data_IF_743120279297
#
_entry.id   IF_743120279297
#
_cell.length_a   1.000
_cell.length_b   1.000
_cell.length_c   1.000
_cell.angle_alpha   90.00
_cell.angle_beta   90.00
_cell.angle_gamma   90.00
#
_symmetry.space_group_name_H-M   'P 1'
#
loop_
_entity.id
_entity.type
_entity.pdbx_description
1 polymer ?
#
# COMPACT_ATOMS: atom_id res chain seq x y z
N UNK A 1 20.63 -24.49 -1.49
CA UNK A 1 19.31 -24.72 -1.01
C UNK A 1 18.52 -24.00 -1.48
N UNK A 2 17.78 -23.33 -2.35
CA UNK A 2 16.20 -22.36 -2.56
C UNK A 2 15.76 -22.40 -1.36
N UNK A 3 15.74 -21.98 -0.75
CA UNK A 3 14.47 -21.98 0.44
C UNK A 3 13.25 -21.56 -0.98
N UNK A 4 12.12 -22.70 -0.64
CA UNK A 4 10.32 -22.37 -2.24
C UNK A 4 9.91 -21.01 -1.68
N UNK A 5 9.98 -20.24 -2.21
CA UNK A 5 9.25 -18.91 -2.10
C UNK A 5 8.15 -18.99 -1.67
N UNK A 6 7.30 -20.47 -1.71
CA UNK A 6 5.81 -20.55 -1.19
C UNK A 6 6.27 -21.28 0.26
N UNK A 7 7.47 -21.60 0.72
CA UNK A 7 7.54 -21.91 2.43
C UNK A 7 7.77 -20.54 2.96
N UNK A 8 8.40 -19.30 2.42
CA UNK A 8 8.50 -18.47 3.21
C UNK A 8 7.02 -17.67 2.89
N UNK A 9 6.68 -17.59 1.71
CA UNK A 9 5.17 -16.92 1.66
C UNK A 9 4.34 -17.60 2.95
N UNK A 10 4.46 -18.80 2.80
CA UNK A 10 3.37 -19.28 3.78
C UNK A 10 4.09 -19.00 5.79
N UNK A 11 4.70 -18.64 5.98
CA UNK A 11 5.60 -18.34 7.13
C UNK A 11 5.13 -16.94 7.98
N UNK A 12 4.35 -16.45 6.53
CA UNK A 12 3.77 -14.87 6.38
C UNK A 12 2.11 -14.90 7.14
N UNK A 13 1.63 -16.53 6.92
CA UNK A 13 0.06 -16.31 7.06
C UNK A 13 0.38 -18.12 8.25
N UNK A 14 0.78 -17.75 9.35
CA UNK A 14 0.60 -19.06 10.50
C UNK A 14 -1.00 -19.47 10.88
N UNK A 15 -1.57 -20.13 10.66
CA UNK A 15 -2.28 -20.76 11.09
C UNK A 15 -2.81 -20.44 12.91
N UNK A 16 -4.28 -19.35 12.97
CA UNK A 16 -3.91 -19.02 14.30
C UNK A 16 -4.26 -20.52 14.68
N UNK A 17 -3.47 -20.50 16.16
CA UNK A 17 -4.02 -21.31 16.72
C UNK A 17 -5.33 -21.50 17.57
N UNK A 18 -6.19 -22.73 17.46
CA UNK A 18 -7.47 -23.12 17.81
C UNK A 18 -7.60 -22.73 19.42
N UNK A 19 -8.82 -21.63 19.52
CA UNK A 19 -8.70 -21.36 20.67
C UNK A 19 -7.88 -20.13 21.51
N UNK A 20 -7.27 -19.33 20.20
CA UNK A 20 -6.89 -18.09 20.77
C UNK A 20 -7.43 -16.55 20.04
N UNK A 21 -7.73 -16.22 21.18
CA UNK A 21 -8.76 -14.60 19.55
C UNK A 21 -7.47 -13.50 19.47
N UNK A 22 -6.41 -13.89 19.40
CA UNK A 22 -5.19 -13.44 19.36
C UNK A 22 -5.23 -12.50 18.05
N UNK A 23 -5.75 -11.05 17.96
CA UNK A 23 -5.64 -10.19 17.21
C UNK A 23 -4.29 -10.87 15.35
N UNK A 24 -4.62 -10.59 14.28
CA UNK A 24 -3.49 -10.88 13.86
C UNK A 24 -2.42 -10.08 13.76
N UNK A 25 -1.43 -10.80 13.63
CA UNK A 25 -0.18 -10.39 13.46
C UNK A 25 -0.25 -8.43 12.62
N UNK A 26 0.05 -7.50 12.97
CA UNK A 26 -0.11 -6.22 11.88
C UNK A 26 1.42 -6.94 10.98
N UNK A 27 1.50 -6.29 9.84
CA UNK A 27 2.37 -6.53 9.01
C UNK A 27 2.99 -4.83 8.89
N UNK A 28 4.28 -5.23 9.10
CA UNK A 28 5.08 -3.88 8.65
C UNK A 28 5.51 -3.55 7.14
N UNK A 29 5.79 -2.42 7.05
CA UNK A 29 6.31 -2.07 5.61
C UNK A 29 7.27 -3.14 4.85
N UNK A 30 8.23 -3.27 5.63
CA UNK A 30 9.12 -4.57 5.70
C UNK A 30 8.86 -5.82 5.04
N UNK A 31 7.67 -6.52 5.75
CA UNK A 31 6.74 -7.74 5.58
C UNK A 31 5.80 -7.86 4.78
N UNK A 32 5.32 -6.46 4.22
CA UNK A 32 4.70 -6.50 2.50
C UNK A 32 5.69 -6.16 1.23
N UNK A 33 6.80 -5.26 1.50
CA UNK A 33 7.94 -5.44 0.58
C UNK A 33 7.86 -7.41 0.22
N UNK A 34 8.34 -7.70 1.39
CA UNK A 34 9.18 -8.85 1.45
C UNK A 34 8.28 -10.45 0.46
N UNK A 35 7.31 -10.10 1.03
CA UNK A 35 5.49 -10.47 0.30
C UNK A 35 5.64 -9.73 -1.16
N UNK A 36 5.50 -8.66 -1.51
CA UNK A 36 5.97 -8.39 -3.10
C UNK A 36 6.83 -9.36 -3.71
N UNK A 37 7.97 -9.38 -2.66
CA UNK A 37 9.02 -9.86 -3.72
C UNK A 37 8.89 -11.96 -3.99
N UNK A 38 8.47 -11.84 -2.75
CA UNK A 38 7.81 -13.78 -2.59
C UNK A 38 6.87 -13.76 -3.69
N UNK A 39 5.73 -12.48 -4.43
CA UNK A 39 4.90 -13.14 -5.04
C UNK A 39 5.14 -13.21 -6.29
N UNK A 40 6.58 -12.70 -6.95
CA UNK A 40 7.07 -12.28 -7.86
C UNK A 40 7.55 -13.64 -8.71
N UNK A 41 7.97 -14.81 -7.65
CA UNK A 41 8.51 -15.83 -8.17
C UNK A 41 6.95 -16.77 -8.40
N UNK A 42 5.99 -16.28 -7.95
CA UNK A 42 4.48 -17.19 -7.76
C UNK A 42 3.84 -16.45 -9.02
N UNK A 43 3.13 -15.15 -8.83
CA UNK A 43 2.17 -14.69 -10.24
C UNK A 43 2.43 -13.21 -9.82
N UNK A 44 3.33 -12.82 -10.65
CA UNK A 44 3.28 -10.98 -10.73
C UNK A 44 2.74 -10.29 -10.75
N UNK A 45 0.90 -10.41 -11.26
CA UNK A 45 0.05 -9.84 -11.32
C UNK A 45 -0.06 -9.48 -9.31
N UNK A 46 0.33 -10.44 -8.91
CA UNK A 46 -0.47 -10.37 -7.59
C UNK A 46 0.71 -10.00 -6.12
N UNK A 47 2.00 -9.72 -6.88
CA UNK A 47 3.21 -9.00 -6.52
C UNK A 47 2.76 -7.17 -6.81
N UNK A 48 1.88 -7.03 -7.50
CA UNK A 48 1.67 -5.25 -7.46
C UNK A 48 0.71 -4.83 -6.77
N UNK A 49 0.27 -5.91 -5.74
CA UNK A 49 -1.33 -5.61 -4.70
C UNK A 49 -0.73 -6.52 -3.27
N UNK A 50 -0.02 -6.56 -2.69
CA UNK A 50 0.71 -7.22 -1.56
C UNK A 50 -0.04 -7.00 -0.64
N UNK A 51 -0.95 -5.76 0.09
CA UNK A 51 -1.88 -5.54 0.61
C UNK A 51 -2.94 -6.15 0.67
N UNK A 52 -3.69 -5.93 -0.53
CA UNK A 52 -4.75 -6.70 -1.37
C UNK A 52 -4.80 -8.27 -1.12
N UNK A 53 -3.42 -9.18 -1.25
CA UNK A 53 -3.10 -10.14 -1.18
C UNK A 53 -3.35 -10.85 0.20
N UNK A 54 -2.92 -10.11 1.24
CA UNK A 54 -2.48 -10.32 2.37
C UNK A 54 -4.16 -10.46 3.24
N UNK A 55 -4.99 -9.18 2.96
CA UNK A 55 -6.25 -9.07 3.23
C UNK A 55 -6.73 -10.17 3.06
N UNK A 56 -7.16 -10.59 1.66
CA UNK A 56 -7.79 -11.52 1.17
C UNK A 56 -7.41 -13.18 1.77
N UNK A 57 -6.01 -13.37 1.56
CA UNK A 57 -5.76 -14.47 2.07
C UNK A 57 -6.02 -14.67 3.98
N UNK A 58 -5.72 -13.45 4.70
CA UNK A 58 -6.59 -13.79 5.76
C UNK A 58 -8.06 -13.93 6.09
N UNK A 59 -8.62 -13.38 5.22
CA UNK A 59 -10.00 -13.40 5.41
C UNK A 59 -10.32 -14.92 4.59
N UNK A 60 -9.76 -15.48 3.86
CA UNK A 60 -9.61 -16.74 3.22
C UNK A 60 -10.46 -16.71 1.69
N UNK A 61 -10.53 -15.76 1.24
CA UNK A 61 -11.03 -15.29 -0.01
C UNK A 61 -9.83 -14.64 -0.84
N UNK A 62 -9.13 -15.45 -0.66
CA UNK A 62 -7.91 -15.39 -2.05
C UNK A 62 -8.52 -15.74 -3.34
N UNK A 63 -9.68 -16.79 -3.40
CA UNK A 63 -10.03 -16.29 -5.10
C UNK A 63 -10.25 -14.94 -5.88
N UNK A 64 -10.62 -14.05 -4.84
CA UNK A 64 -11.36 -12.48 -5.13
C UNK A 64 -10.20 -12.20 -6.12
N UNK A 65 -8.93 -12.50 -5.20
CA UNK A 65 -7.89 -11.39 -5.78
C UNK A 65 -7.81 -11.14 -7.32
N UNK A 66 -7.67 -12.18 -8.31
CA UNK A 66 -8.00 -11.76 -9.76
C UNK A 66 -8.73 -10.74 -9.99
N UNK A 67 -10.40 -11.04 -9.10
CA UNK A 67 -11.69 -10.30 -9.99
C UNK A 67 -11.22 -9.00 -9.80
N UNK A 68 -10.72 -8.61 -8.21
CA UNK A 68 -10.21 -7.32 -7.54
C UNK A 68 -9.38 -6.54 -8.59
N UNK A 69 -8.53 -7.26 -9.13
CA UNK A 69 -7.50 -6.65 -10.15
C UNK A 69 -7.87 -6.38 -11.22
N UNK A 70 -8.34 -7.14 -12.18
CA UNK A 70 -9.67 -7.19 -13.42
C UNK A 70 -10.51 -5.60 -13.16
N UNK A 71 -10.84 -5.34 -11.99
CA UNK A 71 -11.87 -4.20 -11.97
C UNK A 71 -10.88 -2.64 -11.36
N UNK A 72 -9.86 -2.98 -11.65
CA UNK A 72 -8.73 -2.21 -11.14
C UNK A 72 -8.33 -1.77 -9.53
N UNK A 73 -8.82 -2.79 -8.80
CA UNK A 73 -8.34 -2.31 -7.63
C UNK A 73 -7.04 -2.63 -7.23
N UNK A 74 -6.52 -1.93 -6.26
CA UNK A 74 -5.30 -1.50 -5.80
C UNK A 74 -5.09 -1.22 -4.53
N UNK A 75 -3.56 -1.78 -3.83
CA UNK A 75 -3.12 -1.40 -2.70
C UNK A 75 -3.30 0.10 -2.44
N UNK A 76 -3.77 0.98 -3.37
CA UNK A 76 -4.35 2.44 -3.06
C UNK A 76 -5.50 2.69 -3.02
N UNK A 77 -6.26 1.71 -2.67
CA UNK A 77 -7.77 1.49 -2.99
C UNK A 77 -7.65 1.84 -1.12
N UNK A 78 -6.90 0.79 -0.52
CA UNK A 78 -7.11 1.05 1.53
C UNK A 78 -6.32 2.72 2.00
N UNK A 79 -6.96 2.90 3.09
CA UNK A 79 -7.88 2.62 3.58
C UNK A 79 -9.19 2.53 2.92
N UNK A 80 -9.96 1.03 3.18
CA UNK A 80 -11.77 1.48 2.69
C UNK A 80 -12.64 1.23 3.01
N UNK A 81 -13.49 1.53 2.86
CA UNK A 81 -14.92 1.75 3.48
C UNK A 81 -15.95 0.56 2.74
N UNK A 82 -16.74 -0.09 3.41
CA UNK A 82 -17.52 -0.94 3.02
C UNK A 82 -18.50 -0.26 2.04
N UNK A 83 -19.31 0.74 1.44
CA UNK A 83 -19.34 1.38 0.59
C UNK A 83 -18.81 1.45 -1.16
N UNK A 84 -17.86 1.66 -0.56
CA UNK A 84 -16.38 2.08 -1.92
C UNK A 84 -15.70 0.45 -2.83
N UNK A 85 -15.81 -0.52 -2.15
CA UNK A 85 -15.66 -2.00 -2.91
C UNK A 85 -17.02 -2.01 -3.16
N UNK A 86 -16.24 -2.90 -4.57
CA UNK A 86 -16.97 -3.30 -5.62
C UNK A 86 -18.65 -3.61 -5.33
N UNK A 87 -19.41 -3.29 -6.02
CA UNK A 87 -21.04 -4.01 -6.32
C UNK A 87 -21.27 -5.59 -5.85
N UNK A 88 -20.60 -6.14 -6.61
CA UNK A 88 -20.44 -7.31 -7.03
C UNK A 88 -19.84 -8.39 -5.65
N UNK A 89 -19.27 -7.67 -5.06
CA UNK A 89 -18.73 -8.33 -3.50
C UNK A 89 -19.98 -8.48 -2.73
N UNK A 90 -19.93 -9.75 -2.18
CA UNK A 90 -21.09 -10.10 -1.03
C UNK A 90 -20.96 -9.13 0.44
N UNK A 91 -21.96 -8.81 1.23
CA UNK A 91 -21.57 -7.80 2.79
C UNK A 91 -21.03 -8.22 3.26
N UNK A 92 -20.43 -9.51 3.42
CA UNK A 92 -20.06 -10.45 4.44
C UNK A 92 -18.52 -10.02 4.28
N UNK A 93 -18.26 -10.38 2.69
CA UNK A 93 -16.99 -10.45 2.26
C UNK A 93 -16.55 -8.56 2.81
N UNK A 94 -17.23 -7.85 2.34
CA UNK A 94 -17.01 -6.39 2.44
C UNK A 94 -16.67 -6.18 3.77
N UNK A 95 -17.74 -6.40 4.66
CA UNK A 95 -17.06 -6.11 5.93
C UNK A 95 -15.83 -6.79 6.77
N UNK A 96 -15.64 -8.64 6.17
CA UNK A 96 -14.60 -9.00 6.83
C UNK A 96 -13.54 -8.14 5.78
N UNK A 97 -13.12 -7.44 4.82
CA UNK A 97 -12.05 -6.58 3.91
C UNK A 97 -11.73 -5.18 4.93
N UNK A 98 -13.25 -4.95 5.67
CA UNK A 98 -13.05 -3.50 6.28
C UNK A 98 -12.52 -3.39 7.72
N UNK A 99 -12.43 -5.30 8.03
CA UNK A 99 -12.16 -5.36 9.39
C UNK A 99 -10.57 -5.94 9.77
N UNK A 100 -10.56 -6.54 8.42
CA UNK A 100 -9.14 -6.91 8.15
C UNK A 100 -8.05 -6.02 7.75
N UNK A 101 -8.51 -5.39 7.58
CA UNK A 101 -7.59 -4.17 6.47
C UNK A 101 -6.21 -3.37 8.03
N UNK A 102 -6.77 -3.53 9.34
CA UNK A 102 -6.30 -2.91 10.65
C UNK A 102 -5.05 -3.68 10.69
N UNK A 103 -4.92 -5.04 9.78
CA UNK A 103 -3.51 -5.50 9.73
C UNK A 103 -2.71 -4.95 8.41
N UNK A 104 -2.62 -4.49 8.07
CA UNK A 104 -1.60 -3.88 6.77
C UNK A 104 -1.98 -2.10 6.73
N UNK A 105 -2.58 -1.58 7.67
CA UNK A 105 -2.31 0.04 7.98
C UNK A 105 -1.32 0.09 8.47
N UNK A 106 0.03 0.40 7.84
CA UNK A 106 1.06 0.85 8.48
C UNK A 106 1.12 2.18 8.38
N UNK A 107 2.18 2.89 8.62
CA UNK A 107 2.77 3.95 9.12
C UNK A 107 2.89 4.84 7.99
N UNK A 108 3.56 3.95 6.49
CA UNK A 108 3.50 5.04 5.18
C UNK A 108 2.01 4.89 4.69
N UNK A 109 1.02 3.89 4.52
CA UNK A 109 -0.02 3.80 4.19
C UNK A 109 -1.04 5.22 4.78
N UNK A 110 -0.61 5.11 5.82
CA UNK A 110 -1.19 6.29 6.85
C UNK A 110 -1.01 7.83 6.64
N UNK A 111 0.25 7.90 6.19
CA UNK A 111 1.04 9.49 5.52
C UNK A 111 0.68 9.37 4.30
N UNK A 112 0.17 8.32 3.49
CA UNK A 112 -0.09 8.62 1.80
C UNK A 112 -1.53 8.93 1.69
N UNK A 113 -2.71 8.70 3.01
CA UNK A 113 -3.92 8.47 3.09
C UNK A 113 -5.18 9.34 3.42
N UNK A 114 -4.10 9.73 4.88
CA UNK A 114 -4.92 10.20 5.72
C UNK A 114 -6.19 11.09 5.89
N UNK A 115 -7.38 10.91 5.95
CA UNK A 115 -8.44 11.65 6.43
C UNK A 115 -8.40 12.44 7.80
N UNK A 116 -6.82 11.81 8.54
CA UNK A 116 -6.77 12.33 9.38
C UNK A 116 -5.18 12.55 9.94
N UNK A 117 -4.50 13.31 8.77
CA UNK A 117 -3.50 13.25 8.86
C UNK A 117 -2.61 13.75 9.81
N UNK A 118 -2.17 12.53 10.79
CA UNK A 118 -1.44 13.26 11.80
C UNK A 118 0.04 13.20 11.03
N UNK A 119 0.67 14.28 11.42
CA UNK A 119 1.91 14.92 10.99
C UNK A 119 3.01 13.90 12.00
N UNK A 120 3.48 12.35 11.32
CA UNK A 120 4.25 12.09 11.97
C UNK A 120 5.82 12.74 11.83
N UNK A 121 6.83 12.41 12.80
CA UNK A 121 7.80 13.11 13.13
C UNK A 121 9.32 11.24 13.11
N UNK A 122 9.72 11.62 11.73
CA UNK A 122 10.44 10.43 11.60
C UNK A 122 11.35 10.62 12.39
N UNK A 123 12.45 9.80 13.27
CA UNK A 123 13.07 9.92 14.34
C UNK A 123 14.16 10.02 13.18
N UNK A 124 15.73 10.84 13.69
CA UNK A 124 16.66 10.93 13.30
C UNK A 124 17.19 9.36 12.76
N UNK A 125 17.16 9.01 11.70
CA UNK A 125 17.62 7.56 11.25
C UNK A 125 16.88 6.45 10.63
N UNK A 126 15.28 6.96 11.10
CA UNK A 126 14.85 5.93 10.09
C UNK A 126 14.68 6.36 8.66
N UNK A 127 14.47 5.25 8.04
CA UNK A 127 14.70 5.35 6.57
C UNK A 127 13.51 5.97 5.67
N UNK A 128 13.64 6.93 5.22
CA UNK A 128 12.47 8.09 4.28
C UNK A 128 12.52 7.21 2.99
N UNK A 129 10.93 7.09 2.79
CA UNK A 129 10.34 6.88 1.74
C UNK A 129 10.44 7.53 0.51
N UNK A 130 11.26 8.69 0.57
CA UNK A 130 11.52 9.05 -0.49
C UNK A 130 13.23 9.10 -0.65
N UNK A 131 13.62 8.92 -1.71
CA UNK A 131 14.79 9.78 -2.39
C UNK A 131 14.67 10.99 -3.02
N UNK A 132 15.31 11.80 -2.24
CA UNK A 132 15.70 13.24 -2.61
C UNK A 132 16.68 13.18 -4.25
N UNK A 133 15.45 13.36 -5.28
CA UNK A 133 16.21 13.97 -6.88
C UNK A 133 16.54 14.94 -6.71
N UNK A 134 17.91 15.83 -6.12
CA UNK A 134 17.91 17.32 -6.10
C UNK A 134 18.52 17.52 -7.47
N UNK A 135 17.36 17.88 -8.17
CA UNK A 135 17.30 18.48 -9.21
C UNK A 135 15.97 19.63 -10.17
N UNK A 136 16.20 20.50 -9.21
CA UNK A 136 15.41 21.71 -9.66
C UNK A 136 16.45 22.33 -10.34
N UNK A 137 16.18 22.65 -11.90
CA UNK A 137 16.76 23.47 -13.08
C UNK A 137 15.87 25.12 -12.90
N UNK A 138 16.63 26.21 -12.57
CA UNK A 138 16.48 27.25 -12.41
C UNK A 138 15.96 27.91 -13.37
N UNK A 139 14.66 28.58 -13.03
CA UNK A 139 13.95 29.35 -13.48
C UNK A 139 14.37 30.73 -14.05
N UNK A 140 14.92 30.90 -15.12
CA UNK A 140 15.82 31.88 -15.65
C UNK A 140 14.44 33.18 -15.95
N UNK A 141 14.32 33.93 -14.82
CA UNK A 141 12.93 35.11 -15.34
C UNK A 141 13.78 36.23 -16.47
N UNK A 142 13.72 35.99 -17.34
CA UNK A 142 13.74 37.14 -18.46
C UNK A 142 13.60 38.69 -17.95
N UNK A 143 14.53 39.39 -17.88
CA UNK A 143 13.81 40.81 -17.81
C UNK A 143 13.81 41.35 -18.79
N UNK A 144 12.59 41.54 -18.60
CA UNK A 144 11.95 42.85 -19.93
C UNK A 144 12.63 44.30 -20.13
N UNK A 145 13.40 44.90 -21.29
CA UNK A 145 13.97 46.44 -21.32
C UNK A 145 12.80 47.26 -21.31
N UNK A 146 12.66 48.58 -20.63
CA UNK A 146 12.15 48.92 -20.38
C UNK A 146 12.22 50.08 -21.78
N UNK A 147 10.31 50.71 -21.94
CA UNK A 147 10.11 51.39 -23.47
C UNK A 147 10.98 52.74 -23.51
N UNK A 148 11.56 53.05 -24.70
CA UNK A 148 12.28 54.63 -24.93
C UNK A 148 11.71 55.77 -24.52
N UNK A 149 12.05 56.55 -23.74
CA UNK A 149 11.61 57.86 -23.67
C UNK A 149 11.68 59.04 -24.61
N UNK A 150 9.98 59.49 -24.91
CA UNK A 150 10.22 60.41 -26.01
C UNK A 150 10.58 61.82 -25.17
N UNK A 151 11.75 62.09 -26.15
CA UNK A 151 12.37 63.91 -25.93
C UNK A 151 11.28 64.85 -26.88
N UNK A 152 10.20 65.70 -26.51
CA UNK A 152 10.69 66.55 -27.09
C UNK A 152 11.22 68.06 -26.41
#
# INVERSE_FOLDING_TARGET
>A
MPQNSSERLAAYFPAAPIGSPAPPRRYTDTDIEEIAALLEDHEKQWSSVPRTYIVLRTIGHLDLLNKLIQLGFTDHCFPVKASVLPPRLQPSVRNAIVQAQSIIITKSLDLEKGEYGKHWHFAKGEPQPFKEHHQLQGIRTETSPPPPSVRE
#
